data_IF_644504535612
#
_entry.id   IF_644504535612
#
_cell.length_a   1.000
_cell.length_b   1.000
_cell.length_c   1.000
_cell.angle_alpha   90.00
_cell.angle_beta   90.00
_cell.angle_gamma   90.00
#
_symmetry.space_group_name_H-M   'P 1'
#
loop_
_entity.id
_entity.type
_entity.pdbx_description
1 polymer ?
#
# COMPACT_ATOMS: atom_id res chain seq x y z
N UNK A 1 -12.83 -7.45 -6.33
CA UNK A 1 -11.41 -7.07 -6.70
C UNK A 1 -10.26 -8.48 -6.47
N UNK A 2 -9.38 -8.10 -7.09
CA UNK A 2 -8.52 -8.70 -7.12
C UNK A 2 -7.86 -9.39 -5.57
N UNK A 3 -7.16 -10.42 -5.55
CA UNK A 3 -6.43 -11.12 -3.72
C UNK A 3 -5.16 -10.63 -3.48
N UNK A 4 -4.52 -9.85 -2.94
CA UNK A 4 -2.87 -9.94 -2.14
C UNK A 4 -2.97 -11.12 -1.86
N UNK A 5 -2.14 -12.15 -2.31
CA UNK A 5 -1.11 -12.67 -2.40
C UNK A 5 0.29 -13.09 -1.42
N UNK A 6 0.73 -11.94 -1.11
CA UNK A 6 2.01 -11.92 -0.78
C UNK A 6 1.05 -11.65 1.02
N UNK A 7 2.27 -12.29 1.85
CA UNK A 7 1.75 -12.23 3.51
C UNK A 7 1.61 -10.61 3.75
N UNK A 8 0.41 -10.69 4.57
CA UNK A 8 -0.13 -9.24 5.11
C UNK A 8 -0.99 -9.54 5.79
N UNK A 9 -1.53 -8.45 6.53
CA UNK A 9 -2.55 -8.08 8.04
C UNK A 9 -3.55 -7.77 7.28
N UNK A 10 -4.86 -7.86 7.72
CA UNK A 10 -5.92 -7.38 7.84
C UNK A 10 -6.00 -6.08 8.05
N UNK A 11 -5.14 -5.75 9.29
CA UNK A 11 -5.42 -4.28 9.76
C UNK A 11 -4.02 -3.43 9.34
N UNK A 12 -3.30 -3.88 8.14
CA UNK A 12 -2.19 -2.95 6.58
C UNK A 12 -3.11 -2.00 6.19
N UNK A 13 -2.74 -0.86 6.23
CA UNK A 13 -3.79 0.44 5.87
C UNK A 13 -2.93 0.57 4.58
N UNK A 14 -4.30 1.02 3.15
CA UNK A 14 -4.19 1.57 2.11
C UNK A 14 -4.28 3.48 2.68
N UNK A 15 -3.47 4.33 2.82
CA UNK A 15 -3.56 5.25 2.84
C UNK A 15 -3.24 5.91 1.42
N UNK A 16 -4.77 7.31 0.93
CA UNK A 16 -4.80 7.48 0.53
C UNK A 16 -4.38 9.36 1.12
N UNK A 17 -3.42 9.88 0.09
CA UNK A 17 -3.53 11.48 0.05
C UNK A 17 -3.81 12.24 -0.82
N UNK A 18 -4.75 12.86 -0.82
CA UNK A 18 -5.15 13.87 -1.87
C UNK A 18 -4.54 15.48 -2.01
N UNK A 19 -4.07 15.60 -3.17
CA UNK A 19 -3.53 17.26 -3.71
C UNK A 19 -4.57 17.81 -4.60
N UNK A 20 -4.15 18.91 -4.50
CA UNK A 20 -4.85 19.48 -5.74
C UNK A 20 -5.41 19.21 -6.88
N UNK A 21 -3.90 18.49 -7.29
CA UNK A 21 -4.80 17.55 -9.12
C UNK A 21 -4.16 16.30 -8.77
N UNK A 22 -4.25 15.87 -7.84
CA UNK A 22 -3.87 14.09 -7.98
C UNK A 22 -4.46 13.47 -6.38
N UNK A 23 -4.00 12.20 -6.30
CA UNK A 23 -4.19 11.14 -5.52
C UNK A 23 -2.95 10.45 -5.27
N UNK A 24 -2.82 10.17 -4.17
CA UNK A 24 -1.37 9.03 -3.77
C UNK A 24 -1.72 8.22 -3.07
N UNK A 25 -1.28 6.26 -3.42
CA UNK A 25 -1.80 5.91 -2.56
C UNK A 25 -0.63 5.13 -1.66
N UNK A 26 -0.55 4.55 -0.80
CA UNK A 26 0.50 4.39 -0.28
C UNK A 26 -0.31 2.90 0.75
N UNK A 27 0.95 1.64 0.68
CA UNK A 27 1.17 0.99 1.42
C UNK A 27 1.01 0.96 3.32
N UNK A 28 1.11 0.99 4.08
CA UNK A 28 1.43 0.71 5.47
C UNK A 28 0.71 -0.30 6.20
N UNK A 29 1.58 -0.96 6.50
CA UNK A 29 2.13 -2.50 7.71
C UNK A 29 1.13 -1.92 9.13
N UNK A 30 0.43 -2.64 9.44
CA UNK A 30 0.05 -2.29 10.83
C UNK A 30 1.19 -2.29 11.81
N UNK A 31 1.21 -1.08 12.68
CA UNK A 31 2.01 -0.75 13.78
C UNK A 31 3.36 -0.07 13.29
N UNK A 32 3.16 0.09 11.42
CA UNK A 32 4.09 0.55 11.20
C UNK A 32 3.81 2.09 11.05
N UNK A 33 4.75 3.65 11.24
CA UNK A 33 4.35 4.54 10.67
C UNK A 33 4.81 4.79 8.94
N UNK A 34 5.74 3.75 8.81
CA UNK A 34 6.43 3.56 7.35
C UNK A 34 5.38 3.68 6.00
N UNK A 35 5.13 4.36 5.21
CA UNK A 35 4.64 4.64 4.17
C UNK A 35 5.38 4.04 2.66
N UNK A 36 4.86 2.59 2.28
CA UNK A 36 5.39 2.51 0.93
C UNK A 36 4.23 2.91 -0.24
N UNK A 37 5.09 3.46 -1.31
CA UNK A 37 4.36 4.31 -2.40
C UNK A 37 3.95 3.35 -3.11
N UNK A 38 2.72 3.29 -3.41
CA UNK A 38 1.72 2.10 -4.70
C UNK A 38 1.98 2.96 -6.28
N UNK A 39 0.77 3.88 -6.18
CA UNK A 39 0.81 4.56 -7.31
C UNK A 39 -0.33 6.04 -7.40
N UNK A 40 0.04 6.50 -8.07
CA UNK A 40 -0.66 8.45 -8.12
C UNK A 40 -1.30 8.11 -9.03
N UNK A 41 -2.66 8.50 -8.96
CA UNK A 41 -3.80 9.09 -9.78
C UNK A 41 -3.83 11.05 -10.02
N UNK A 42 -4.76 11.10 -11.00
CA UNK A 42 -5.16 12.24 -11.08
C UNK A 42 -6.58 12.26 -9.94
N UNK A 43 -6.66 13.62 -9.70
CA UNK A 43 -7.75 13.97 -8.51
C UNK A 43 -9.23 12.92 -8.85
N UNK A 44 -10.04 12.74 -8.28
CA UNK A 44 -10.85 11.93 -8.22
C UNK A 44 -11.85 12.56 -7.15
N UNK A 45 -12.71 13.22 -7.21
CA UNK A 45 -13.58 14.16 -5.72
C UNK A 45 -14.56 12.08 -5.55
N UNK A 46 -15.03 11.37 -6.46
CA UNK A 46 -15.39 10.39 -5.97
C UNK A 46 -14.76 9.16 -5.20
N UNK A 47 -13.21 8.89 -5.97
CA UNK A 47 -12.71 8.58 -4.75
C UNK A 47 -12.10 9.52 -3.47
N UNK A 48 -12.03 10.34 -3.17
CA UNK A 48 -11.69 11.46 -2.40
C UNK A 48 -13.02 11.55 -0.84
N UNK A 49 -13.95 11.35 -1.56
CA UNK A 49 -15.07 11.61 -0.98
C UNK A 49 -15.72 9.91 -0.26
N UNK A 50 -15.25 9.43 -1.13
CA UNK A 50 -15.53 7.53 -0.33
C UNK A 50 -14.41 7.14 0.46
N UNK A 51 -12.92 7.71 0.78
CA UNK A 51 -11.97 7.27 1.19
C UNK A 51 -12.42 8.76 2.73
N UNK A 52 -12.83 9.29 2.69
CA UNK A 52 -12.89 10.63 3.36
C UNK A 52 -14.04 10.26 4.09
N UNK A 53 -15.43 9.41 3.65
CA UNK A 53 -16.51 8.87 4.48
C UNK A 53 -15.97 7.59 5.27
N UNK A 54 -15.56 6.56 4.27
CA UNK A 54 -15.01 5.16 4.95
C UNK A 54 -13.60 4.90 5.80
N UNK A 55 -12.96 5.87 5.72
CA UNK A 55 -11.74 6.09 6.24
C UNK A 55 -11.49 6.58 7.27
N UNK A 56 -10.26 6.16 8.31
CA UNK A 56 -10.10 6.85 9.27
C UNK A 56 -8.91 8.33 9.31
N UNK A 57 -9.63 9.65 9.29
CA UNK A 57 -8.11 10.63 9.00
C UNK A 57 -7.19 10.26 9.77
N UNK A 58 -6.01 10.55 8.88
CA UNK A 58 -4.47 10.28 9.01
C UNK A 58 -4.08 12.05 9.35
N UNK A 59 -3.04 12.05 10.29
CA UNK A 59 -2.13 13.20 10.04
C UNK A 59 -1.73 13.57 8.41
N UNK A 60 -1.98 15.06 8.21
CA UNK A 60 -1.26 15.43 7.13
C UNK A 60 -2.32 15.10 5.38
N UNK A 61 -3.72 15.31 6.01
CA UNK A 61 -4.73 14.92 4.80
C UNK A 61 -5.05 14.05 3.94
N UNK A 62 -4.73 13.23 4.48
CA UNK A 62 -4.78 11.76 3.91
C UNK A 62 -5.90 11.13 4.94
N UNK A 63 -6.19 10.06 4.03
CA UNK A 63 -7.41 9.05 4.94
C UNK A 63 -7.25 7.39 4.54
N UNK A 64 -7.31 6.75 5.77
CA UNK A 64 -6.75 5.37 5.46
C UNK A 64 -7.70 4.30 5.79
N UNK A 65 -8.22 3.18 4.80
CA UNK A 65 -8.83 2.03 4.99
C UNK A 65 -7.93 0.96 5.29
N UNK A 66 -8.15 0.13 6.25
CA UNK A 66 -7.43 -0.95 6.66
C UNK A 66 -7.94 -2.30 5.09
N UNK A 67 -6.57 -3.27 5.09
CA UNK A 67 -7.05 -3.77 3.61
C UNK A 67 -8.31 -4.91 3.93
N UNK A 68 -8.64 -5.22 5.16
CA UNK A 68 -10.22 -5.89 5.29
C UNK A 68 -11.69 -4.81 4.70
N UNK A 69 -11.11 -3.36 5.34
CA UNK A 69 -12.53 -2.45 4.68
C UNK A 69 -12.15 -2.35 2.90
N UNK A 70 -11.23 -2.39 2.64
CA UNK A 70 -10.79 -2.42 1.20
C UNK A 70 -11.72 -3.44 0.56
N UNK A 71 -11.39 -4.71 0.92
CA UNK A 71 -12.52 -5.40 0.77
C UNK A 71 -13.68 -5.71 0.39
N UNK A 72 -14.18 -4.83 1.66
CA UNK A 72 -16.10 -4.77 1.53
C UNK A 72 -16.39 -3.78 0.51
N UNK A 73 -15.59 -3.25 -0.03
CA UNK A 73 -15.89 -2.26 -1.62
C UNK A 73 -16.69 -2.81 -2.43
N UNK A 74 -17.85 -2.47 -2.28
CA UNK A 74 -19.16 -2.88 -3.52
C UNK A 74 -19.71 -1.71 -4.24
N UNK A 75 -19.21 -0.81 -4.51
CA UNK A 75 -19.43 -0.01 -5.64
C UNK A 75 -19.07 0.34 -6.80
N UNK A 76 -18.72 -1.17 -7.38
CA UNK A 76 -18.30 -1.08 -8.54
C UNK A 76 -18.88 -0.53 -9.86
N UNK A 77 -20.15 0.29 -9.56
CA UNK A 77 -20.99 1.45 -10.77
C UNK A 77 -20.07 2.25 -11.10
N UNK A 78 -19.21 3.38 -10.06
CA UNK A 78 -18.16 4.16 -10.62
C UNK A 78 -17.09 3.54 -11.38
N UNK A 79 -16.85 4.00 -12.69
CA UNK A 79 -15.78 3.07 -13.17
C UNK A 79 -14.30 3.76 -12.92
N UNK A 80 -13.96 4.99 -12.32
CA UNK A 80 -12.88 5.51 -11.32
C UNK A 80 -12.79 5.01 -10.53
N UNK A 81 -13.71 4.88 -9.05
CA UNK A 81 -13.62 4.14 -8.40
C UNK A 81 -12.82 2.53 -8.59
N UNK A 82 -13.84 1.80 -9.51
CA UNK A 82 -13.37 0.39 -9.36
C UNK A 82 -11.90 0.00 -10.19
N UNK A 83 -11.37 1.09 -11.13
CA UNK A 83 -10.40 0.61 -11.40
C UNK A 83 -9.57 1.43 -9.86
N UNK A 84 -9.13 2.02 -9.39
CA UNK A 84 -8.35 2.42 -8.35
C UNK A 84 -8.16 1.39 -7.54
N UNK A 85 -9.70 0.75 -7.51
CA UNK A 85 -10.05 -0.60 -6.17
C UNK A 85 -9.05 -1.54 -6.76
N UNK A 86 -9.24 -1.71 -8.00
CA UNK A 86 -8.40 -3.55 -8.87
C UNK A 86 -6.81 -3.05 -8.93
N UNK A 87 -6.34 -1.89 -9.28
CA UNK A 87 -4.88 -1.60 -9.19
C UNK A 87 -4.37 -1.68 -7.35
N UNK A 88 -5.18 -1.30 -6.81
CA UNK A 88 -4.81 -1.65 -5.24
C UNK A 88 -3.96 -3.20 -5.22
N UNK A 89 -4.41 -4.28 -4.78
CA UNK A 89 -4.08 -5.34 -4.60
C UNK A 89 -2.62 -5.65 -5.50
N UNK A 90 -2.72 -5.57 -6.49
CA UNK A 90 -1.70 -5.56 -7.47
C UNK A 90 -0.51 -5.20 -7.02
N UNK A 91 -0.45 -3.77 -7.03
CA UNK A 91 0.17 -2.89 -6.52
C UNK A 91 1.07 -3.19 -5.05
N UNK A 92 0.17 -3.60 -3.81
CA UNK A 92 0.40 -4.25 -2.87
C UNK A 92 1.24 -5.74 -2.87
N UNK A 93 0.89 -6.31 -3.88
CA UNK A 93 1.49 -7.33 -4.07
C UNK A 93 3.17 -7.15 -4.55
N UNK A 94 3.23 -6.14 -5.75
CA UNK A 94 4.54 -5.85 -6.31
C UNK A 94 5.47 -5.27 -5.34
N UNK A 95 4.72 -4.22 -4.21
CA UNK A 95 5.47 -3.69 -3.66
C UNK A 95 6.39 -4.63 -2.62
N UNK A 96 5.00 -5.63 -1.77
CA UNK A 96 5.13 -6.68 -0.60
C UNK A 96 6.56 -8.26 -1.56
N UNK A 97 6.51 -8.43 -2.64
CA UNK A 97 7.14 -9.04 -2.85
C UNK A 97 8.75 -8.46 -3.29
N UNK A 98 8.81 -7.57 -3.43
CA UNK A 98 10.12 -6.34 -3.77
C UNK A 98 10.42 -6.06 -2.37
N UNK A 99 10.00 -5.75 -1.57
CA UNK A 99 10.62 -6.26 -0.02
C UNK A 99 11.34 -6.89 0.50
N UNK A 100 10.47 -8.13 0.29
CA UNK A 100 11.28 -9.40 0.20
C UNK A 100 12.33 -9.68 -0.19
N UNK A 101 12.16 -9.64 -1.52
CA UNK A 101 13.73 -9.62 -2.17
C UNK A 101 14.65 -8.59 -1.70
N UNK A 102 14.88 -7.45 -1.51
CA UNK A 102 15.23 -6.27 -1.13
C UNK A 102 16.08 -6.75 0.54
N UNK A 103 15.52 -7.25 1.29
CA UNK A 103 15.94 -7.72 2.23
C UNK A 103 16.47 -8.90 2.79
N UNK A 104 15.64 -9.85 1.85
CA UNK A 104 16.71 -11.02 1.44
C UNK A 104 18.22 -10.81 0.51
N UNK A 105 18.03 -10.15 -0.16
CA UNK A 105 19.52 -9.30 -0.43
C UNK A 105 20.65 -9.05 0.44
N UNK A 106 19.93 -8.23 0.89
CA UNK A 106 20.56 -7.66 2.49
C UNK A 106 21.14 -8.43 3.51
N UNK A 107 20.31 -9.56 4.04
CA UNK A 107 20.62 -10.78 4.67
C UNK A 107 21.80 -11.76 3.96
N UNK A 108 21.68 -11.77 2.43
CA UNK A 108 22.83 -12.42 1.91
C UNK A 108 23.98 -11.63 1.62
N UNK A 109 24.57 -10.84 1.34
CA UNK A 109 25.49 -10.00 1.40
C UNK A 109 25.61 -9.78 3.28
N UNK A 110 24.94 -8.84 4.11
CA UNK A 110 25.88 -9.35 5.07
C UNK A 110 25.96 -10.69 5.62
N UNK A 111 25.64 -11.89 5.55
CA UNK A 111 25.96 -13.04 5.82
C UNK A 111 27.57 -13.30 5.32
N UNK A 112 27.96 -12.86 3.61
CA UNK A 112 28.93 -13.15 2.90
C UNK A 112 30.02 -11.95 3.63
N UNK A 113 29.46 -11.31 3.70
CA UNK A 113 30.62 -9.81 4.53
C UNK A 113 31.11 -10.60 5.64
N UNK A 114 30.26 -11.15 6.65
CA UNK A 114 30.70 -11.40 8.31
C UNK A 114 31.91 -12.79 7.58
N UNK A 115 31.35 -14.02 6.92
CA UNK A 115 32.04 -14.85 6.54
C UNK A 115 33.67 -14.45 6.34
N UNK A 116 33.91 -13.58 5.08
CA UNK A 116 34.62 -12.96 4.73
C UNK A 116 36.08 -12.01 5.52
N UNK A 117 35.16 -11.61 7.23
CA UNK A 117 35.84 -11.17 8.21
C UNK A 117 36.45 -12.05 9.06
N UNK A 118 35.71 -13.27 9.02
CA UNK A 118 36.54 -14.40 9.78
C UNK A 118 37.40 -15.19 9.00
N UNK A 119 37.67 -15.03 7.92
CA UNK A 119 38.77 -15.80 6.96
C UNK A 119 40.23 -14.91 6.48
N UNK A 120 40.10 -13.90 7.36
CA UNK A 120 41.36 -12.68 7.50
C UNK A 120 41.89 -12.75 8.85
#
# INVERSE_FOLDING_TARGET
MRKINERHSDKDRIVCVSLADKQKFYYQPHKSNNRIWLFDTEFSGSVFAYFRKKGRNIADRGFSLTIREIYQFNNYKNEKMARVFQRIPVQVNYVLKNEIYAVNEMKFNYHHELIDSYER
#
